data_IF_175699812803
#
_entry.id   IF_175699812803
#
_cell.length_a   1.000
_cell.length_b   1.000
_cell.length_c   1.000
_cell.angle_alpha   90.00
_cell.angle_beta   90.00
_cell.angle_gamma   90.00
#
_symmetry.space_group_name_H-M   'P 1'
#
loop_
_entity.id
_entity.type
_entity.pdbx_description
1 polymer ?
#
# COMPACT_ATOMS: atom_id res chain seq x y z
N UNK A 1 20.52 4.52 -1.05
CA UNK A 1 20.24 5.67 -0.09
C UNK A 1 18.82 5.21 0.61
N UNK A 2 18.76 6.26 0.96
CA UNK A 2 17.03 6.77 1.81
C UNK A 2 16.08 6.52 0.40
N UNK A 3 15.12 6.49 1.29
CA UNK A 3 13.59 6.70 -0.49
C UNK A 3 12.58 7.59 0.76
N UNK A 4 12.03 8.25 -0.27
CA UNK A 4 10.42 8.67 0.19
C UNK A 4 9.35 8.31 -0.76
N UNK A 5 8.02 7.95 -0.11
CA UNK A 5 6.94 7.19 -0.76
C UNK A 5 5.75 7.96 -0.32
N UNK A 6 5.11 8.70 -1.78
CA UNK A 6 3.73 8.95 -1.15
C UNK A 6 2.99 7.95 -2.13
N UNK A 7 2.09 6.85 -1.67
CA UNK A 7 0.64 6.46 -2.42
C UNK A 7 0.31 6.86 -1.97
N UNK A 8 -1.31 7.01 -3.26
CA UNK A 8 -2.91 6.98 -2.77
C UNK A 8 -3.81 6.11 -3.50
N UNK A 9 -4.40 5.95 -2.77
CA UNK A 9 -5.57 4.51 -2.80
C UNK A 9 -6.60 5.84 -3.00
N UNK A 10 -7.40 6.10 -3.88
CA UNK A 10 -9.10 5.74 -4.36
C UNK A 10 -9.63 4.54 -3.95
N UNK A 11 -10.00 4.68 -3.02
CA UNK A 11 -10.71 2.96 -2.47
C UNK A 11 -12.09 3.28 -3.15
N UNK A 12 -12.85 4.22 -3.18
CA UNK A 12 -14.55 4.22 -2.99
C UNK A 12 -15.19 3.70 -2.39
N UNK A 13 -16.57 4.26 -2.16
CA UNK A 13 -17.27 4.02 -0.88
C UNK A 13 -17.74 2.28 -1.14
N UNK A 14 -17.83 2.09 0.52
CA UNK A 14 -18.17 0.37 0.69
C UNK A 14 -19.48 1.38 1.67
N UNK A 15 -20.56 0.63 1.63
CA UNK A 15 -21.32 0.67 2.34
C UNK A 15 -21.48 0.52 4.13
N UNK A 16 -21.62 0.28 5.43
CA UNK A 16 -22.00 0.52 6.09
C UNK A 16 -21.69 -0.80 6.69
N UNK A 17 -22.69 -1.46 6.64
CA UNK A 17 -23.26 -2.56 6.52
C UNK A 17 -22.87 -3.42 6.06
N UNK A 18 -21.86 -3.20 4.90
CA UNK A 18 -21.29 -4.40 4.43
C UNK A 18 -20.23 -5.17 5.23
N UNK A 19 -19.76 -6.69 5.10
CA UNK A 19 -19.39 -7.60 5.59
C UNK A 19 -18.03 -6.57 6.27
N UNK A 20 -17.17 -6.33 4.97
CA UNK A 20 -16.07 -6.10 5.19
C UNK A 20 -15.68 -4.79 5.63
N UNK A 21 -16.87 -3.70 6.69
CA UNK A 21 -16.68 -3.13 7.34
C UNK A 21 -16.60 -3.49 8.92
N UNK A 22 -17.71 -4.78 9.17
CA UNK A 22 -17.40 -5.59 10.44
C UNK A 22 -16.33 -5.38 10.83
N UNK A 23 -15.62 -5.33 12.21
CA UNK A 23 -14.40 -5.82 12.50
C UNK A 23 -14.21 -6.85 13.10
N UNK A 24 -15.19 -8.01 13.38
CA UNK A 24 -14.89 -8.98 13.64
C UNK A 24 -15.52 -10.11 12.39
N UNK A 25 -16.05 -10.24 11.35
CA UNK A 25 -15.83 -10.54 10.22
C UNK A 25 -15.03 -10.15 9.34
N UNK A 26 -14.47 -9.04 8.59
CA UNK A 26 -14.10 -8.32 7.88
C UNK A 26 -12.98 -7.67 8.27
N UNK A 27 -12.52 -7.29 9.01
CA UNK A 27 -11.77 -7.01 9.87
C UNK A 27 -11.41 -5.02 9.61
N UNK A 28 -12.41 -4.97 8.73
CA UNK A 28 -12.01 -3.32 8.15
C UNK A 28 -11.37 -3.46 7.10
N UNK A 29 -10.85 -2.05 6.24
CA UNK A 29 -10.65 -1.98 4.90
C UNK A 29 -9.41 -1.55 5.59
N UNK A 30 -9.23 -1.33 6.33
CA UNK A 30 -7.41 -1.17 6.61
C UNK A 30 -6.66 -2.65 6.55
N UNK A 31 -7.57 -3.67 7.01
CA UNK A 31 -6.76 -4.95 7.66
C UNK A 31 -6.89 -5.70 6.11
N UNK A 32 -8.36 -5.46 5.42
CA UNK A 32 -8.57 -6.15 3.88
C UNK A 32 -8.26 -5.63 3.23
N UNK A 33 -7.72 -4.54 2.95
CA UNK A 33 -7.28 -3.49 1.57
C UNK A 33 -5.82 -2.57 1.74
N UNK A 34 -5.62 -1.75 2.53
CA UNK A 34 -4.95 -0.97 3.10
C UNK A 34 -3.58 -2.29 3.42
N UNK A 35 -3.78 -3.16 4.00
CA UNK A 35 -2.45 -3.99 3.69
C UNK A 35 -1.48 -4.18 2.38
N UNK A 36 -2.27 -4.55 1.81
CA UNK A 36 -1.33 -4.27 0.39
C UNK A 36 -0.46 -3.37 -0.06
N UNK A 37 -0.90 -1.73 0.16
CA UNK A 37 0.13 -0.82 0.38
C UNK A 37 1.58 -0.68 1.26
N UNK A 38 1.34 -1.32 3.04
CA UNK A 38 2.02 -1.35 3.70
C UNK A 38 3.05 -2.64 3.00
N UNK A 39 2.64 -4.00 2.73
CA UNK A 39 3.48 -4.88 2.44
C UNK A 39 3.86 -4.16 0.77
N UNK A 40 3.64 -3.34 -0.06
CA UNK A 40 4.18 -2.91 -1.55
C UNK A 40 5.13 -1.96 -0.71
N UNK A 41 5.02 -0.66 0.23
CA UNK A 41 6.03 -0.36 0.67
C UNK A 41 7.11 -0.87 1.69
N UNK A 42 6.79 -1.79 2.34
CA UNK A 42 8.16 -2.77 3.31
C UNK A 42 9.29 -3.34 1.71
N UNK A 43 8.40 -4.00 0.71
CA UNK A 43 9.21 -4.36 -0.42
C UNK A 43 10.05 -3.43 -0.87
N UNK A 44 9.13 -2.43 -1.73
CA UNK A 44 9.76 -1.31 -2.42
C UNK A 44 11.26 -0.49 -1.38
N UNK A 45 10.87 -0.51 -0.16
CA UNK A 45 12.31 0.32 0.18
C UNK A 45 13.26 -0.78 0.58
N UNK A 46 12.86 -1.95 0.86
CA UNK A 46 13.62 -3.86 1.63
C UNK A 46 14.47 -3.10 2.45
N UNK A 47 13.54 -2.54 3.68
CA UNK A 47 14.07 -2.94 4.98
C UNK A 47 13.32 -2.62 5.79
N UNK A 48 13.14 -2.81 7.39
CA UNK A 48 12.57 -3.56 8.50
C UNK A 48 11.01 -1.64 8.78
N UNK A 49 10.22 -2.38 8.90
CA UNK A 49 9.42 -0.91 9.35
C UNK A 49 9.30 -1.28 10.87
N UNK A 50 10.17 0.24 11.67
CA UNK A 50 10.77 0.84 12.70
C UNK A 50 9.34 1.39 13.26
N UNK A 51 8.66 2.17 12.52
CA UNK A 51 7.67 2.35 13.20
C UNK A 51 6.40 3.00 12.65
N UNK A 52 5.25 3.36 12.85
CA UNK A 52 4.27 4.55 12.12
C UNK A 52 3.21 5.35 12.74
N UNK A 53 2.87 6.15 12.03
CA UNK A 53 1.44 7.45 12.45
C UNK A 53 0.62 6.92 11.61
N UNK A 54 -0.76 6.88 11.92
CA UNK A 54 -1.53 7.31 11.38
C UNK A 54 -2.77 8.04 11.95
N UNK A 55 -3.96 8.71 11.00
CA UNK A 55 -4.32 9.60 10.97
C UNK A 55 -5.93 9.36 10.35
N UNK A 56 -6.96 9.56 11.26
CA UNK A 56 -8.43 8.94 10.40
C UNK A 56 -9.17 10.41 10.08
N UNK A 57 -10.12 10.73 9.51
CA UNK A 57 -11.01 11.77 9.09
C UNK A 57 -11.98 11.78 10.59
N UNK A 58 -11.79 13.12 11.04
CA UNK A 58 -12.81 12.84 11.93
C UNK A 58 -14.14 12.82 12.20
N UNK A 59 -14.99 12.23 13.21
CA UNK A 59 -16.20 11.98 13.23
C UNK A 59 -17.24 13.18 13.36
N UNK A 60 -18.12 13.03 12.05
CA UNK A 60 -18.86 14.43 11.70
C UNK A 60 -20.60 13.51 11.73
N UNK A 61 -21.49 14.02 11.24
CA UNK A 61 -22.66 13.99 11.54
C UNK A 61 -22.41 13.33 9.74
N UNK A 62 -23.55 12.38 9.52
CA UNK A 62 -22.96 11.66 7.85
C UNK A 62 -22.62 11.08 7.78
N UNK A 63 -21.37 10.44 8.48
CA UNK A 63 -20.14 9.43 8.03
C UNK A 63 -19.85 8.35 9.02
N UNK A 64 -20.98 7.44 8.75
CA UNK A 64 -20.67 6.13 9.80
C UNK A 64 -19.42 5.78 9.85
N UNK A 65 -18.89 5.59 8.84
CA UNK A 65 -16.89 4.90 8.77
C UNK A 65 -16.25 5.84 8.32
N UNK A 66 -15.33 6.07 9.28
CA UNK A 66 -13.75 7.05 9.08
C UNK A 66 -12.98 6.63 8.74
N UNK A 67 -12.53 5.27 9.61
CA UNK A 67 -11.27 4.84 10.01
C UNK A 67 -10.82 4.23 8.22
N UNK A 68 -11.53 3.70 7.22
CA UNK A 68 -11.68 3.46 5.49
C UNK A 68 -11.16 4.96 4.95
N UNK A 69 -10.55 6.41 5.80
CA UNK A 69 -10.50 7.74 5.25
C UNK A 69 -9.10 8.03 6.55
N UNK A 70 -7.94 7.33 5.72
CA UNK A 70 -7.01 7.39 6.68
C UNK A 70 -5.58 7.95 5.62
N UNK A 71 -4.58 8.57 6.45
CA UNK A 71 -3.34 8.60 6.14
C UNK A 71 -2.67 7.86 7.10
N UNK A 72 -1.46 7.24 6.54
CA UNK A 72 -0.47 6.09 7.34
C UNK A 72 0.89 6.61 7.08
N UNK A 73 1.82 7.14 7.35
CA UNK A 73 2.90 7.26 7.26
C UNK A 73 3.79 6.52 8.32
N UNK A 74 4.89 5.47 7.59
CA UNK A 74 5.57 4.14 7.93
C UNK A 74 7.27 4.82 8.17
N UNK A 75 7.65 4.57 8.75
CA UNK A 75 9.37 5.07 8.98
C UNK A 75 10.28 3.22 8.83
N UNK A 76 11.08 3.53 8.09
CA UNK A 76 12.08 2.14 8.07
C UNK A 76 13.58 2.20 8.88
N UNK A 77 14.03 1.19 8.98
CA UNK A 77 15.84 1.33 9.59
C UNK A 77 16.43 1.56 8.46
N UNK A 78 16.75 1.71 7.39
CA UNK A 78 17.47 2.62 6.69
C UNK A 78 17.35 3.71 6.71
N UNK A 79 16.18 4.55 7.09
CA UNK A 79 15.72 6.01 7.62
C UNK A 79 14.97 6.36 6.41
N UNK A 80 14.39 5.76 5.47
CA UNK A 80 13.22 5.72 4.23
C UNK A 80 11.96 6.02 5.41
N UNK A 81 10.96 6.54 4.40
CA UNK A 81 9.84 6.55 4.80
C UNK A 81 9.02 6.30 3.42
N UNK A 82 7.51 6.12 4.16
CA UNK A 82 6.30 6.20 3.28
C UNK A 82 5.21 6.55 3.79
N UNK A 83 4.61 7.41 2.73
CA UNK A 83 2.86 8.01 3.37
C UNK A 83 1.82 7.42 2.55
N UNK A 84 1.01 6.49 2.92
CA UNK A 84 -0.36 5.59 2.34
C UNK A 84 -1.39 6.97 2.52
N UNK A 85 -2.36 7.20 1.53
CA UNK A 85 -3.56 8.02 1.13
C UNK A 85 -4.35 7.00 1.20
N UNK A 86 -5.27 6.28 2.24
CA UNK A 86 -6.26 5.45 1.68
C UNK A 86 -7.60 6.43 2.15
N UNK A 87 -8.22 6.39 0.66
CA UNK A 87 -9.12 7.51 1.08
C UNK A 87 -10.78 6.50 0.15
N UNK A 88 -11.63 6.32 1.08
CA UNK A 88 -12.58 5.89 0.37
C UNK A 88 -13.70 6.76 -0.34
N UNK A 89 -13.95 7.55 -0.04
CA UNK A 89 -14.39 9.04 -0.05
C UNK A 89 -14.55 9.60 -1.20
N UNK A 90 -13.84 9.50 -2.27
CA UNK A 90 -13.33 10.24 -3.44
C UNK A 90 -14.25 9.36 -4.63
N UNK A 91 -14.62 9.97 -5.92
CA UNK A 91 -14.88 9.85 -6.70
C UNK A 91 -14.97 8.70 -7.91
N UNK A 92 -15.53 7.83 -8.70
CA UNK A 92 -14.72 6.86 -9.51
C UNK A 92 -14.34 6.97 -10.51
N UNK A 93 -14.65 8.43 -11.00
CA UNK A 93 -13.78 9.05 -12.16
C UNK A 93 -12.18 9.32 -12.03
N UNK A 94 -11.89 9.67 -10.70
CA UNK A 94 -10.81 9.76 -10.24
C UNK A 94 -9.71 8.76 -10.53
N UNK A 95 -8.51 8.34 -10.74
CA UNK A 95 -7.62 7.43 -10.92
C UNK A 95 -7.63 6.48 -9.41
N UNK A 96 -7.68 4.78 -9.54
CA UNK A 96 -7.84 4.19 -8.41
C UNK A 96 -6.36 4.71 -7.47
N UNK A 97 -5.03 4.35 -8.14
CA UNK A 97 -3.81 4.53 -7.20
C UNK A 97 -2.98 4.94 -8.14
N UNK A 98 -2.10 6.11 -7.24
CA UNK A 98 -0.83 6.57 -7.76
C UNK A 98 0.36 5.99 -6.58
N UNK A 99 0.94 5.71 -7.10
CA UNK A 99 2.86 5.82 -6.46
C UNK A 99 3.47 6.76 -7.13
N UNK A 100 4.51 7.35 -5.92
CA UNK A 100 5.66 8.40 -5.84
C UNK A 100 6.61 8.02 -5.43
N UNK A 101 7.79 7.98 -6.12
CA UNK A 101 8.88 7.84 -5.16
C UNK A 101 10.20 8.50 -5.85
N UNK A 102 10.49 8.95 -4.32
CA UNK A 102 11.78 9.90 -4.95
C UNK A 102 12.78 9.37 -4.22
N UNK A 103 13.83 9.57 -5.05
CA UNK A 103 16.09 9.06 -4.39
C UNK A 103 16.49 9.19 -5.18
N UNK A 104 17.63 9.40 -5.46
CA UNK A 104 18.67 9.72 -5.86
C UNK A 104 18.89 10.73 -7.31
N UNK A 105 18.16 11.38 -6.96
CA UNK A 105 17.89 13.06 -7.50
C UNK A 105 16.72 12.87 -8.34
N UNK A 106 16.06 11.65 -7.84
CA UNK A 106 15.20 11.43 -9.35
C UNK A 106 13.22 10.79 -8.76
N UNK A 107 12.78 10.93 -9.84
CA UNK A 107 11.21 10.75 -9.04
C UNK A 107 10.60 9.54 -9.70
N UNK A 108 10.21 8.33 -9.23
CA UNK A 108 9.34 7.77 -10.15
C UNK A 108 7.76 7.53 -10.20
N UNK A 109 7.14 7.85 -10.75
CA UNK A 109 5.52 8.06 -10.53
C UNK A 109 5.17 6.94 -11.49
N UNK A 110 3.64 6.24 -10.80
CA UNK A 110 3.14 5.20 -10.83
C UNK A 110 1.73 5.26 -11.26
N UNK A 111 0.74 5.28 -11.93
CA UNK A 111 -0.55 5.37 -12.19
C UNK A 111 -1.37 4.23 -12.69
N UNK A 112 -2.04 3.75 -11.91
CA UNK A 112 -2.94 2.68 -11.92
C UNK A 112 -2.30 1.06 -12.44
N UNK A 113 -1.26 1.23 -12.10
CA UNK A 113 -0.29 -0.02 -12.04
C UNK A 113 -0.35 -0.99 -13.77
N UNK A 114 -0.04 0.50 -14.36
CA UNK A 114 -0.40 0.82 -15.96
C UNK A 114 0.74 1.50 -16.71
N UNK A 115 1.16 2.62 -15.80
CA UNK A 115 1.91 3.93 -16.63
C UNK A 115 2.74 4.53 -15.39
N UNK A 116 4.21 4.20 -15.88
CA UNK A 116 5.54 4.60 -15.27
C UNK A 116 6.12 5.54 -15.61
N UNK A 117 6.32 6.94 -15.18
CA UNK A 117 6.93 8.26 -15.84
C UNK A 117 8.36 8.27 -14.54
N UNK A 118 9.38 8.18 -15.55
CA UNK A 118 10.57 8.93 -14.62
C UNK A 118 11.10 10.22 -14.87
N UNK A 119 11.27 10.92 -13.80
CA UNK A 119 11.87 12.14 -14.27
C UNK A 119 13.44 12.73 -13.47
N UNK A 120 14.18 13.10 -13.97
CA UNK A 120 15.50 12.50 -13.33
C UNK A 120 16.77 11.84 -13.85
N UNK A 121 16.09 10.81 -14.34
CA UNK A 121 16.60 9.42 -14.50
C UNK A 121 17.36 9.58 -15.69
N UNK A 122 18.47 9.45 -15.98
CA UNK A 122 18.79 9.35 -17.32
C UNK A 122 18.88 7.69 -18.12
N UNK A 123 18.69 8.15 -19.22
CA UNK A 123 18.11 7.02 -19.70
C UNK A 123 16.48 6.22 -19.91
N UNK A 124 15.85 6.90 -18.28
CA UNK A 124 14.31 6.03 -18.85
C UNK A 124 13.51 7.66 -18.37
N UNK A 125 12.00 7.45 -19.12
CA UNK A 125 11.59 8.46 -19.43
C UNK A 125 9.99 8.11 -18.95
N UNK A 126 9.80 7.18 -19.16
CA UNK A 126 8.38 6.25 -19.34
C UNK A 126 8.17 4.98 -19.69
N UNK A 127 6.79 4.10 -19.55
CA UNK A 127 7.15 3.01 -19.72
C UNK A 127 5.09 2.97 -19.35
N UNK A 128 4.58 2.52 -20.87
CA UNK A 128 2.97 2.20 -20.60
C UNK A 128 2.75 0.59 -20.71
N UNK A 129 1.72 0.12 -20.16
CA UNK A 129 1.02 -1.34 -20.28
C UNK A 129 0.01 -0.99 -21.05
N UNK A 130 -0.09 -2.23 -21.54
CA UNK A 130 -1.65 -2.06 -22.70
C UNK A 130 -2.56 -2.28 -21.50
N UNK A 131 -3.20 -3.00 -20.95
CA UNK A 131 -3.93 -3.38 -19.42
C UNK A 131 -2.79 -3.26 -18.39
N UNK A 132 -3.70 -3.06 -17.36
CA UNK A 132 -3.30 -2.79 -15.77
C UNK A 132 -2.76 -4.22 -15.46
N UNK A 133 -1.67 -4.12 -14.76
CA UNK A 133 -0.67 -5.58 -14.29
C UNK A 133 -0.30 -5.32 -13.37
N UNK A 134 -0.53 -5.68 -11.95
CA UNK A 134 -0.72 -5.74 -10.53
C UNK A 134 0.38 -6.92 -9.99
N UNK A 135 0.71 -7.64 -11.13
CA UNK A 135 2.07 -8.75 -11.00
C UNK A 135 0.93 -10.20 -10.35
N UNK A 136 -0.18 -10.60 -10.06
CA UNK A 136 -0.76 -12.02 -9.68
C UNK A 136 -0.25 -13.23 -10.57
N UNK A 137 0.10 -12.82 -11.66
CA UNK A 137 0.52 -13.76 -12.38
C UNK A 137 1.88 -14.13 -12.10
N UNK A 138 2.61 -13.37 -12.16
CA UNK A 138 4.37 -13.68 -11.61
C UNK A 138 4.49 -13.43 -10.10
N UNK A 139 3.70 -13.23 -9.42
CA UNK A 139 3.50 -13.60 -7.52
C UNK A 139 3.36 -15.08 -7.72
N UNK A 140 2.65 -15.62 -8.33
CA UNK A 140 1.76 -17.25 -8.18
C UNK A 140 3.15 -17.81 -9.36
N UNK A 141 3.17 -17.28 -10.00
CA UNK A 141 5.15 -18.15 -11.01
C UNK A 141 5.92 -18.54 -10.39
N UNK A 142 6.15 -17.25 -9.34
CA UNK A 142 7.61 -16.91 -8.25
C UNK A 142 7.74 -18.40 -7.01
N UNK A 143 6.00 -18.37 -6.32
CA UNK A 143 5.99 -18.80 -5.27
C UNK A 143 5.92 -20.37 -5.70
N UNK A 144 5.15 -20.91 -6.97
CA UNK A 144 5.26 -22.13 -7.60
C UNK A 144 6.64 -22.84 -8.05
N UNK A 145 7.41 -21.63 -8.50
CA UNK A 145 8.84 -22.10 -8.99
C UNK A 145 9.95 -22.79 -8.31
N UNK A 146 9.86 -21.23 -6.81
CA UNK A 146 10.59 -21.60 -5.82
C UNK A 146 10.27 -22.97 -5.13
N UNK A 147 9.21 -23.47 -4.79
CA UNK A 147 8.73 -24.87 -4.43
C UNK A 147 9.26 -25.83 -5.72
N UNK A 148 9.53 -25.95 -6.52
CA UNK A 148 10.01 -26.91 -7.42
C UNK A 148 11.28 -27.08 -7.66
N UNK A 149 12.00 -25.88 -7.36
CA UNK A 149 13.03 -25.42 -7.21
C UNK A 149 13.95 -26.14 -5.88
N UNK A 150 13.40 -25.92 -4.78
CA UNK A 150 13.79 -26.57 -3.34
C UNK A 150 14.26 -24.86 -2.69
N UNK A 151 13.90 -23.91 -3.29
CA UNK A 151 14.54 -22.50 -2.87
C UNK A 151 13.34 -22.15 -2.02
N UNK A 152 14.52 -21.13 -1.27
CA UNK A 152 13.55 -20.27 -0.01
C UNK A 152 12.07 -19.75 -0.91
N UNK A 153 11.25 -19.36 0.03
CA UNK A 153 9.81 -18.51 -0.71
C UNK A 153 10.27 -16.97 -0.90
N UNK A 154 10.12 -16.76 -1.61
CA UNK A 154 10.00 -15.19 -2.32
C UNK A 154 10.08 -14.43 -1.19
N UNK A 155 9.34 -13.95 -0.12
CA UNK A 155 8.94 -13.49 0.64
C UNK A 155 9.31 -14.15 1.96
N UNK A 156 10.06 -13.82 2.70
CA UNK A 156 10.13 -14.63 4.01
C UNK A 156 8.78 -14.21 5.38
N UNK A 157 8.95 -15.24 5.95
CA UNK A 157 7.96 -15.24 7.21
C UNK A 157 7.97 -14.22 7.95
N UNK A 158 9.03 -13.80 8.23
CA UNK A 158 9.31 -12.60 9.02
C UNK A 158 8.58 -11.57 8.48
N UNK A 159 9.01 -10.71 7.36
CA UNK A 159 8.49 -10.28 6.32
C UNK A 159 7.08 -10.15 6.76
N UNK A 160 6.18 -11.15 6.20
CA UNK A 160 4.92 -11.44 6.19
C UNK A 160 3.84 -11.00 7.79
N UNK A 161 4.73 -11.56 8.76
CA UNK A 161 4.44 -11.61 10.06
C UNK A 161 4.60 -9.55 10.69
N UNK A 162 5.77 -9.08 10.11
CA UNK A 162 6.07 -7.98 10.22
C UNK A 162 4.67 -6.95 9.67
N UNK A 163 4.16 -7.32 7.95
CA UNK A 163 3.46 -6.44 7.44
C UNK A 163 2.24 -6.43 8.56
N UNK A 164 1.48 -7.78 8.88
CA UNK A 164 0.60 -8.54 9.24
C UNK A 164 0.59 -7.96 10.42
N UNK A 165 1.60 -7.90 11.05
CA UNK A 165 1.43 -7.27 12.68
C UNK A 165 0.69 -5.27 12.97
N UNK A 166 2.13 -4.67 12.02
CA UNK A 166 1.95 -3.78 11.48
C UNK A 166 0.27 -3.17 10.86
N UNK A 167 -0.06 -4.02 10.24
CA UNK A 167 -1.77 -3.51 9.51
C UNK A 167 -2.38 -3.87 10.63
N UNK A 168 -2.49 -4.76 11.55
CA UNK A 168 -3.58 -5.17 12.88
C UNK A 168 -2.77 -3.47 13.55
N UNK A 169 -2.01 -3.08 14.00
CA UNK A 169 -1.58 -1.92 15.07
C UNK A 169 -2.32 -0.87 14.47
N UNK A 170 -2.08 -0.75 13.14
CA UNK A 170 -2.53 0.58 11.96
C UNK A 170 -4.01 0.67 12.79
N UNK A 171 -4.91 -0.15 12.49
CA UNK A 171 -5.84 -0.48 11.95
C UNK A 171 -6.59 -0.10 14.03
N UNK A 172 -5.73 -0.95 14.82
CA UNK A 172 -6.42 -0.66 16.02
C UNK A 172 -6.49 0.90 16.05
N UNK A 173 -5.39 1.64 15.94
CA UNK A 173 -4.67 2.95 16.45
C UNK A 173 -6.02 3.89 15.66
N UNK A 174 -6.41 3.61 14.52
CA UNK A 174 -7.45 4.34 13.63
C UNK A 174 -8.98 4.32 14.63
N UNK A 175 -9.18 3.51 15.38
CA UNK A 175 -10.09 3.34 15.87
C UNK A 175 -11.01 3.35 17.33
N UNK A 176 -9.55 4.26 17.79
CA UNK A 176 -9.53 4.96 18.97
C UNK A 176 -9.70 6.28 18.68
#
# INVERSE_FOLDING_TARGET
>A
GPKTFILTMNAGHIPADHWTQDREMGGGRIIGEACHYIDLLRFLVGAPITGFTARRLGTVPGVDITEDKASITLSFEDGSMGTIHYFSNGGKAFPKERIEAFGADGVLQLDNFKRLKGYGWKGFKSQRLLSQDKGQKACAAAFVDCIRAGQPVPISYSEIMEVARVCIEVAEQLRV
#
